data_IF_581429547662
#
_entry.id   IF_581429547662
#
_cell.length_a   1.000
_cell.length_b   1.000
_cell.length_c   1.000
_cell.angle_alpha   90.00
_cell.angle_beta   90.00
_cell.angle_gamma   90.00
#
_symmetry.space_group_name_H-M   'P 1'
#
loop_
_entity.id
_entity.type
_entity.pdbx_description
1 polymer ?
#
# COMPACT_ATOMS: atom_id res chain seq x y z
N UNK A 1 -14.14 -10.18 -2.83
CA UNK A 1 -14.72 -10.73 -4.00
C UNK A 1 -15.80 -11.44 -4.70
N UNK A 2 -15.38 -12.24 -3.80
CA UNK A 2 -16.63 -14.10 -3.65
C UNK A 2 -18.03 -13.18 -4.39
N UNK A 3 -18.75 -12.57 -3.69
CA UNK A 3 -20.27 -12.31 -4.70
C UNK A 3 -20.31 -12.24 -5.96
N UNK A 4 -18.80 -11.24 -6.65
CA UNK A 4 -19.29 -10.60 -7.58
C UNK A 4 -18.90 -11.43 -8.89
N UNK A 5 -18.17 -12.86 -8.18
CA UNK A 5 -17.65 -14.08 -9.03
C UNK A 5 -18.95 -14.94 -8.88
N UNK A 6 -19.27 -15.60 -7.50
CA UNK A 6 -20.56 -16.66 -7.26
C UNK A 6 -21.44 -16.36 -7.02
N UNK A 7 -21.94 -14.91 -7.14
CA UNK A 7 -23.43 -14.54 -6.55
C UNK A 7 -23.52 -15.05 -5.44
N UNK A 8 -22.46 -15.20 -4.12
CA UNK A 8 -22.88 -15.48 -2.98
C UNK A 8 -20.98 -15.43 -2.11
N UNK A 9 -21.89 -15.08 -0.64
CA UNK A 9 -20.53 -15.01 0.24
C UNK A 9 -19.62 -15.77 0.32
N UNK A 10 -18.24 -15.95 1.06
CA UNK A 10 -17.27 -17.36 0.76
C UNK A 10 -18.27 -18.28 1.91
N UNK A 11 -18.17 -19.50 1.54
CA UNK A 11 -19.01 -20.37 2.54
C UNK A 11 -18.18 -20.43 4.06
N UNK A 12 -16.76 -20.26 4.21
CA UNK A 12 -16.29 -19.84 5.94
C UNK A 12 -17.19 -18.91 6.20
N UNK A 13 -17.43 -17.67 5.62
CA UNK A 13 -17.85 -16.66 6.36
C UNK A 13 -19.63 -16.63 6.74
N UNK A 14 -20.30 -17.51 5.94
CA UNK A 14 -21.31 -17.97 5.90
C UNK A 14 -21.58 -19.02 7.42
N UNK A 15 -20.61 -20.02 7.42
CA UNK A 15 -20.39 -20.84 8.84
C UNK A 15 -19.67 -19.74 9.85
N UNK A 16 -19.50 -18.61 9.77
CA UNK A 16 -18.84 -18.04 10.78
C UNK A 16 -19.38 -17.54 11.09
N UNK A 17 -20.27 -16.54 10.79
CA UNK A 17 -20.91 -15.26 11.20
C UNK A 17 -22.24 -15.66 11.32
N UNK A 18 -22.52 -16.78 10.87
CA UNK A 18 -24.27 -17.89 10.62
C UNK A 18 -25.04 -16.34 10.20
N UNK A 19 -26.54 -16.48 10.77
CA UNK A 19 -27.61 -15.93 11.09
C UNK A 19 -27.18 -14.00 10.94
N UNK A 20 -26.33 -13.43 11.32
CA UNK A 20 -25.80 -11.77 11.31
C UNK A 20 -25.81 -11.91 9.97
N UNK A 21 -25.02 -12.74 8.96
CA UNK A 21 -24.87 -12.48 7.50
C UNK A 21 -26.15 -12.38 6.71
N UNK A 22 -26.43 -11.00 6.26
CA UNK A 22 -27.38 -11.39 5.30
C UNK A 22 -27.20 -12.07 3.86
N UNK A 23 -28.36 -13.06 3.47
CA UNK A 23 -28.38 -13.93 2.66
C UNK A 23 -28.54 -13.58 1.33
N UNK A 24 -27.79 -13.33 -0.02
CA UNK A 24 -28.11 -12.78 -1.21
C UNK A 24 -29.65 -13.84 -1.59
N UNK A 25 -31.05 -12.99 -1.75
CA UNK A 25 -31.92 -13.60 -2.71
C UNK A 25 -31.48 -13.75 -3.92
N UNK A 26 -32.27 -14.87 -4.67
CA UNK A 26 -31.64 -14.96 -6.11
C UNK A 26 -31.66 -13.89 -6.92
N UNK A 27 -32.07 -13.34 -6.99
CA UNK A 27 -32.56 -11.92 -7.49
C UNK A 27 -31.44 -10.74 -7.33
N UNK A 28 -30.77 -11.18 -6.47
CA UNK A 28 -29.72 -10.14 -5.62
C UNK A 28 -28.11 -10.83 -6.49
N UNK A 29 -28.34 -11.88 -5.71
CA UNK A 29 -26.96 -13.01 -6.41
C UNK A 29 -27.06 -13.20 -8.54
N UNK A 30 -28.00 -13.10 -8.94
CA UNK A 30 -27.94 -13.00 -10.16
C UNK A 30 -27.57 -11.57 -10.55
N UNK A 31 -27.92 -10.22 -9.88
CA UNK A 31 -27.91 -8.97 -9.93
C UNK A 31 -26.16 -8.53 -10.00
N UNK A 32 -25.44 -9.44 -8.57
CA UNK A 32 -24.30 -9.14 -8.77
C UNK A 32 -22.86 -9.97 -9.13
N UNK A 33 -23.26 -11.12 -9.28
CA UNK A 33 -22.70 -12.31 -10.13
C UNK A 33 -21.93 -11.27 -11.66
N UNK A 34 -20.79 -11.58 -11.59
CA UNK A 34 -20.54 -10.97 -13.26
C UNK A 34 -20.41 -9.17 -13.77
N UNK A 35 -21.07 -8.54 -12.05
CA UNK A 35 -21.64 -7.21 -12.54
C UNK A 35 -20.05 -6.58 -12.22
N UNK A 36 -18.71 -6.83 -12.53
CA UNK A 36 -17.45 -6.04 -12.71
C UNK A 36 -16.83 -6.70 -14.12
N UNK A 37 -16.17 -5.44 -14.72
CA UNK A 37 -15.39 -5.73 -16.26
C UNK A 37 -13.88 -5.73 -15.47
N UNK A 38 -13.49 -5.17 -14.82
CA UNK A 38 -12.13 -5.48 -14.23
C UNK A 38 -12.13 -4.97 -12.44
N UNK A 39 -11.48 -5.59 -11.78
CA UNK A 39 -11.02 -5.42 -9.97
C UNK A 39 -9.89 -4.53 -10.14
N UNK A 40 -10.37 -3.19 -9.19
CA UNK A 40 -9.32 -2.06 -8.51
C UNK A 40 -8.77 -2.89 -7.40
N UNK A 41 -7.37 -2.76 -7.01
CA UNK A 41 -7.20 -3.48 -5.63
C UNK A 41 -6.37 -1.89 -5.11
N UNK A 42 -6.34 -1.97 -3.89
CA UNK A 42 -5.49 -1.12 -3.21
C UNK A 42 -4.47 -2.00 -2.38
N UNK A 43 -3.19 -1.97 -2.46
CA UNK A 43 -2.26 -3.38 -2.13
C UNK A 43 -1.14 -2.12 -1.95
N UNK A 44 -0.96 -2.47 -0.24
CA UNK A 44 0.12 -1.63 0.35
C UNK A 44 1.13 -2.43 1.50
N UNK A 45 0.67 -4.00 1.74
CA UNK A 45 1.84 -5.03 2.23
C UNK A 45 0.94 -6.26 2.39
N UNK A 46 1.37 -6.84 3.27
CA UNK A 46 0.73 -8.17 4.30
C UNK A 46 0.71 -7.71 5.11
N UNK A 47 -0.51 -8.73 5.96
CA UNK A 47 -0.81 -9.28 7.22
C UNK A 47 -0.92 -10.39 7.51
N UNK A 48 0.38 -10.77 8.64
CA UNK A 48 0.59 -12.61 8.89
C UNK A 48 -0.76 -12.69 9.72
N UNK A 49 -0.97 -13.74 10.05
CA UNK A 49 -2.54 -13.66 10.72
C UNK A 49 -1.98 -15.26 11.15
N UNK A 50 -2.75 -15.56 12.79
CA UNK A 50 -2.29 -17.43 13.22
C UNK A 50 -4.10 -17.10 13.57
N UNK A 51 -4.49 -18.29 13.53
CA UNK A 51 -5.48 -19.19 13.63
C UNK A 51 -5.84 -19.26 15.22
N UNK A 52 -7.18 -18.31 15.63
CA UNK A 52 -7.79 -18.17 17.28
C UNK A 52 -9.10 -18.77 16.76
N UNK A 53 -9.35 -20.22 17.07
CA UNK A 53 -10.67 -21.04 16.70
C UNK A 53 -11.47 -20.60 18.13
N UNK A 54 -10.60 -20.54 19.04
CA UNK A 54 -11.44 -20.10 20.56
C UNK A 54 -12.50 -19.22 20.42
N UNK A 55 -12.23 -17.84 19.43
CA UNK A 55 -13.10 -17.02 19.09
C UNK A 55 -14.30 -17.82 18.72
N UNK A 56 -14.68 -18.83 17.96
CA UNK A 56 -15.89 -19.20 17.61
C UNK A 56 -16.86 -19.37 18.17
N UNK A 57 -16.54 -20.22 19.73
CA UNK A 57 -17.16 -20.63 21.08
C UNK A 57 -17.50 -19.16 21.90
N UNK A 58 -17.21 -18.07 21.56
CA UNK A 58 -17.95 -17.34 22.08
C UNK A 58 -19.33 -16.50 21.80
N UNK A 59 -20.29 -16.39 22.57
CA UNK A 59 -21.78 -15.76 22.27
C UNK A 59 -21.59 -15.01 21.50
N UNK A 60 -20.72 -13.82 21.96
CA UNK A 60 -21.15 -12.48 21.48
C UNK A 60 -19.30 -12.38 20.74
N UNK A 61 -19.83 -12.27 19.34
CA UNK A 61 -18.25 -12.16 18.57
C UNK A 61 -19.04 -11.05 17.68
N UNK A 62 -17.93 -10.24 17.52
CA UNK A 62 -18.00 -8.98 16.36
C UNK A 62 -16.99 -9.61 14.81
N UNK A 63 -16.51 -8.55 14.38
CA UNK A 63 -16.03 -8.69 13.01
C UNK A 63 -15.05 -10.11 12.87
N UNK A 64 -14.23 -9.31 13.93
CA UNK A 64 -12.51 -9.50 14.48
C UNK A 64 -13.07 -11.15 14.93
N UNK A 65 -13.91 -11.18 16.25
CA UNK A 65 -14.27 -12.70 16.52
C UNK A 65 -14.62 -13.28 15.54
N UNK A 66 -15.05 -13.23 13.71
CA UNK A 66 -16.00 -14.03 13.20
C UNK A 66 -14.77 -14.43 12.28
N UNK A 67 -13.75 -13.94 12.10
CA UNK A 67 -12.22 -14.18 11.31
C UNK A 67 -12.01 -15.29 11.90
N UNK A 68 -11.77 -15.24 13.30
CA UNK A 68 -11.36 -16.44 14.47
C UNK A 68 -9.65 -16.48 13.90
N UNK A 69 -9.30 -15.41 13.97
CA UNK A 69 -7.47 -15.19 14.01
C UNK A 69 -7.28 -14.18 14.98
N UNK A 70 -5.79 -14.17 15.30
CA UNK A 70 -5.40 -13.32 15.83
C UNK A 70 -4.15 -12.59 14.66
N UNK A 71 -4.05 -11.26 14.35
CA UNK A 71 -3.14 -10.67 14.31
C UNK A 71 -1.75 -10.76 14.64
N UNK A 72 -0.66 -11.63 13.79
CA UNK A 72 0.41 -10.98 14.19
C UNK A 72 1.40 -10.13 14.01
N UNK A 73 1.09 -9.65 12.42
CA UNK A 73 2.11 -8.28 12.13
C UNK A 73 0.59 -7.45 11.61
N UNK A 74 0.55 -6.07 11.88
CA UNK A 74 -0.49 -4.91 11.22
C UNK A 74 0.53 -4.17 10.49
N UNK A 75 0.96 -3.79 9.36
CA UNK A 75 1.26 -3.17 8.94
C UNK A 75 0.85 -0.99 9.30
N UNK A 76 -0.08 -1.64 9.62
CA UNK A 76 0.16 0.14 10.54
C UNK A 76 -0.51 0.12 11.63
N UNK A 77 0.27 -1.08 12.34
CA UNK A 77 0.63 -0.92 13.90
C UNK A 77 1.84 -0.93 14.35
N UNK A 78 2.54 -0.33 14.60
CA UNK A 78 3.67 -0.65 15.44
C UNK A 78 3.33 -1.57 16.48
N UNK A 79 3.82 -2.97 16.51
CA UNK A 79 4.15 -3.84 17.77
C UNK A 79 3.67 -3.22 19.48
N UNK A 80 2.54 -3.31 19.96
CA UNK A 80 2.62 -2.68 21.42
C UNK A 80 3.47 -3.68 21.83
N UNK A 81 4.85 -3.42 21.84
CA UNK A 81 5.85 -3.12 23.08
C UNK A 81 5.42 -2.58 24.03
N UNK A 82 5.01 -3.30 25.19
CA UNK A 82 4.83 -2.23 26.06
C UNK A 82 5.29 -1.51 26.94
N UNK A 83 6.38 -1.37 26.41
CA UNK A 83 7.52 0.01 27.22
C UNK A 83 7.91 1.08 25.96
N UNK A 84 7.56 1.64 24.73
CA UNK A 84 7.46 2.40 24.01
C UNK A 84 5.94 3.53 24.40
N UNK A 85 6.15 4.44 24.60
CA UNK A 85 5.02 5.70 24.53
C UNK A 85 4.42 6.22 23.67
N UNK A 86 4.74 5.99 22.45
CA UNK A 86 4.68 6.33 21.36
C UNK A 86 4.33 5.57 19.71
N UNK A 87 2.98 4.52 19.16
CA UNK A 87 3.10 4.09 18.29
C UNK A 87 3.80 4.61 16.99
N UNK A 88 4.83 3.71 16.55
CA UNK A 88 5.87 4.26 15.59
C UNK A 88 5.07 3.57 14.37
N UNK A 89 3.67 4.17 13.66
CA UNK A 89 2.85 3.88 12.20
C UNK A 89 4.16 4.16 11.30
N UNK A 90 4.61 3.12 10.70
CA UNK A 90 5.50 3.15 9.52
C UNK A 90 5.43 2.64 8.06
N UNK A 91 4.47 2.49 7.06
CA UNK A 91 4.65 1.40 6.10
C UNK A 91 6.08 1.51 5.70
N UNK A 92 7.17 1.91 5.54
CA UNK A 92 8.41 2.06 5.87
C UNK A 92 9.28 0.58 6.15
N UNK A 93 8.81 -0.17 7.16
CA UNK A 93 9.37 -1.46 7.49
C UNK A 93 7.97 -2.61 7.21
N UNK A 94 7.59 -2.35 6.45
CA UNK A 94 6.40 -3.46 5.65
C UNK A 94 6.90 -3.45 4.43
N UNK A 95 7.17 -3.57 3.88
CA UNK A 95 7.32 -3.97 2.54
C UNK A 95 7.58 -5.66 2.17
N UNK A 96 6.59 -5.84 0.85
CA UNK A 96 5.89 -6.95 0.58
C UNK A 96 5.74 -7.38 -0.57
N UNK A 97 6.43 -7.27 -1.27
CA UNK A 97 5.92 -6.94 -2.75
C UNK A 97 5.78 -8.48 -3.23
N UNK A 98 6.02 -9.68 -2.21
CA UNK A 98 5.55 -10.53 -2.61
C UNK A 98 4.34 -11.23 -2.53
N UNK A 99 3.65 -10.03 -1.40
CA UNK A 99 2.66 -10.39 -1.28
C UNK A 99 1.11 -9.89 -2.72
N UNK A 100 1.70 -8.76 -3.52
CA UNK A 100 1.04 -8.51 -4.40
C UNK A 100 0.97 -9.95 -5.68
N UNK A 101 2.37 -10.25 -5.94
CA UNK A 101 2.61 -11.50 -6.68
C UNK A 101 1.71 -12.89 -6.09
N UNK A 102 1.14 -13.07 -4.85
CA UNK A 102 0.38 -14.08 -4.23
C UNK A 102 -1.12 -13.35 -4.45
N UNK A 103 -1.26 -12.42 -3.99
CA UNK A 103 -2.32 -11.93 -4.48
C UNK A 103 -3.06 -12.17 -5.80
N UNK A 104 -2.20 -11.18 -7.06
CA UNK A 104 -2.94 -11.77 -8.19
C UNK A 104 -2.59 -13.35 -8.64
N UNK A 105 -1.93 -13.95 -7.96
CA UNK A 105 -1.93 -15.63 -8.30
C UNK A 105 -2.96 -16.08 -7.68
N UNK A 106 -3.92 -15.64 -6.54
CA UNK A 106 -4.90 -15.93 -6.12
C UNK A 106 -6.10 -15.32 -6.66
N UNK A 107 -6.22 -14.08 -7.46
CA UNK A 107 -7.17 -13.78 -8.34
C UNK A 107 -6.95 -14.47 -9.79
N UNK A 108 -5.96 -15.04 -10.11
CA UNK A 108 -5.48 -15.90 -11.61
C UNK A 108 -6.75 -17.35 -10.92
N UNK A 109 -6.28 -17.78 -9.76
CA UNK A 109 -6.45 -19.19 -9.74
C UNK A 109 -7.56 -19.54 -9.10
N UNK A 110 -7.87 -18.41 -8.56
CA UNK A 110 -9.79 -18.93 -7.75
C UNK A 110 -10.97 -17.51 -7.84
N UNK A 111 -10.75 -16.87 -9.07
CA UNK A 111 -11.56 -16.02 -9.71
C UNK A 111 -11.41 -15.67 -11.01
N UNK A 112 -11.27 -16.63 -11.93
CA UNK A 112 -10.74 -16.45 -13.05
C UNK A 112 -10.15 -15.48 -14.09
N UNK A 113 -8.90 -15.38 -13.29
CA UNK A 113 -8.32 -14.05 -13.40
C UNK A 113 -8.87 -13.12 -14.63
N UNK A 114 -9.53 -12.01 -13.48
CA UNK A 114 -9.99 -10.84 -13.98
C UNK A 114 -9.18 -9.77 -14.60
N UNK A 115 -9.45 -8.97 -15.46
CA UNK A 115 -8.90 -7.25 -15.92
C UNK A 115 -8.44 -7.19 -14.59
N UNK A 116 -6.75 -6.73 -13.71
CA UNK A 116 -6.48 -6.16 -12.69
C UNK A 116 -5.95 -4.57 -12.81
N UNK A 117 -6.15 -4.09 -12.11
CA UNK A 117 -5.82 -2.37 -11.71
C UNK A 117 -5.46 -2.26 -10.37
N UNK A 118 -3.92 -2.13 -10.03
CA UNK A 118 -3.45 -1.74 -8.99
C UNK A 118 -3.81 -0.39 -8.89
N UNK A 119 -4.98 0.28 -8.13
CA UNK A 119 -5.29 1.53 -7.91
C UNK A 119 -4.84 2.15 -6.92
N UNK A 120 -4.16 1.58 -6.11
CA UNK A 120 -3.19 1.84 -4.86
C UNK A 120 -1.89 1.15 -4.39
N UNK A 121 -0.82 1.66 -4.67
CA UNK A 121 0.58 1.17 -4.01
C UNK A 121 1.48 2.32 -3.82
N UNK A 122 1.93 2.16 -2.45
CA UNK A 122 2.76 3.99 -2.06
C UNK A 122 3.25 3.52 -0.72
N UNK A 123 4.02 3.93 -0.19
CA UNK A 123 4.53 4.22 1.05
C UNK A 123 4.60 5.47 1.39
N UNK A 124 3.96 5.63 2.33
CA UNK A 124 4.06 6.72 3.51
C UNK A 124 4.76 6.59 4.48
N UNK A 125 5.19 7.99 4.86
CA UNK A 125 6.04 8.74 6.11
C UNK A 125 5.99 9.60 6.52
N UNK A 126 6.35 9.79 8.07
CA UNK A 126 5.97 11.36 8.80
C UNK A 126 7.01 12.09 8.77
N UNK A 127 6.66 13.24 7.81
CA UNK A 127 8.56 14.03 7.95
C UNK A 127 8.92 14.41 9.36
N UNK A 128 10.54 14.57 9.14
CA UNK A 128 11.10 14.83 10.67
C UNK A 128 10.97 16.50 10.49
N UNK A 129 10.85 17.26 11.19
CA UNK A 129 10.17 18.46 11.71
C UNK A 129 10.04 19.53 10.59
N UNK A 130 8.48 19.86 10.68
CA UNK A 130 8.58 20.76 9.45
C UNK A 130 8.83 21.86 8.86
N UNK A 131 9.45 21.71 7.73
CA UNK A 131 9.65 23.37 7.30
C UNK A 131 10.99 22.81 6.92
N UNK A 132 10.89 22.10 5.01
CA UNK A 132 12.02 22.13 4.09
C UNK A 132 11.96 21.56 3.05
N UNK A 133 12.36 22.40 1.99
CA UNK A 133 11.99 21.26 0.47
C UNK A 133 13.66 19.98 0.54
N UNK A 134 13.63 19.75 1.56
CA UNK A 134 15.09 18.90 1.72
C UNK A 134 14.18 17.19 2.14
N UNK A 135 12.92 17.28 2.02
CA UNK A 135 12.97 15.52 2.17
C UNK A 135 12.85 14.71 1.02
N UNK A 136 14.33 13.89 1.03
CA UNK A 136 14.56 12.69 0.40
C UNK A 136 13.55 11.84 0.13
N UNK A 137 12.90 11.34 -0.22
CA UNK A 137 12.16 10.00 -0.16
C UNK A 137 12.14 8.86 -1.26
N UNK A 138 13.59 8.34 -1.08
CA UNK A 138 14.41 7.13 -1.23
C UNK A 138 13.31 6.06 -0.82
N UNK A 139 13.23 5.97 -0.17
CA UNK A 139 12.71 4.81 0.61
C UNK A 139 11.21 4.53 -0.62
N UNK A 140 10.61 5.64 -0.87
CA UNK A 140 9.37 5.73 -1.93
C UNK A 140 9.68 4.99 -3.12
N UNK A 141 10.78 5.68 -3.51
CA UNK A 141 11.16 5.37 -4.89
C UNK A 141 11.76 3.59 -4.77
N UNK A 142 12.30 3.16 -3.72
CA UNK A 142 12.45 1.60 -3.67
C UNK A 142 11.42 1.06 -3.36
N UNK A 143 10.80 1.18 -2.71
CA UNK A 143 8.87 0.69 -2.63
C UNK A 143 8.81 0.28 -3.88
N UNK A 144 8.44 1.44 -4.10
CA UNK A 144 7.65 1.55 -5.82
C UNK A 144 8.13 0.34 -7.00
N UNK A 145 9.43 0.94 -6.97
CA UNK A 145 10.81 -0.53 -7.84
C UNK A 145 9.90 -1.80 -7.50
N UNK A 146 10.58 -1.96 -6.04
CA UNK A 146 10.07 -3.51 -5.72
C UNK A 146 8.52 -4.43 -5.94
N UNK A 147 7.37 -3.05 -6.06
CA UNK A 147 6.32 -3.38 -5.96
C UNK A 147 6.14 -3.55 -7.95
N UNK A 148 6.75 -2.73 -8.57
CA UNK A 148 6.37 -2.44 -10.40
C UNK A 148 7.19 -3.78 -10.18
N UNK A 149 8.67 -4.16 -9.67
CA UNK A 149 9.09 -5.45 -10.36
C UNK A 149 7.99 -6.43 -9.85
N UNK A 150 7.37 -7.03 -8.90
CA UNK A 150 6.76 -8.02 -8.78
C UNK A 150 5.03 -7.97 -9.78
N UNK A 151 4.65 -7.00 -9.37
CA UNK A 151 3.70 -6.91 -10.67
C UNK A 151 4.33 -7.29 -12.24
N UNK A 152 5.45 -6.82 -12.40
CA UNK A 152 5.84 -7.40 -13.92
C UNK A 152 6.20 -8.96 -14.03
N UNK A 153 6.61 -9.31 -12.82
CA UNK A 153 7.17 -10.69 -12.55
C UNK A 153 5.49 -11.62 -12.73
N UNK A 154 4.51 -11.32 -12.10
CA UNK A 154 3.28 -11.63 -12.07
C UNK A 154 2.70 -11.54 -13.39
N UNK A 155 2.70 -10.15 -14.51
CA UNK A 155 2.23 -10.54 -15.31
C UNK A 155 2.78 -11.29 -16.66
N UNK A 156 4.14 -11.43 -16.21
CA UNK A 156 5.01 -12.41 -16.88
C UNK A 156 4.41 -13.98 -16.83
N UNK A 157 4.05 -14.24 -15.70
CA UNK A 157 3.51 -15.54 -14.85
C UNK A 157 1.96 -15.56 -15.25
N UNK A 158 1.32 -14.74 -16.41
CA UNK A 158 0.33 -15.02 -17.28
C UNK A 158 -1.15 -13.89 -15.72
N UNK A 159 -0.61 -13.21 -14.68
CA UNK A 159 -2.07 -12.69 -14.47
C UNK A 159 -2.24 -11.47 -15.40
N UNK A 160 -3.70 -11.44 -15.35
CA UNK A 160 -4.47 -10.13 -15.81
C UNK A 160 -4.20 -8.51 -15.87
N UNK A 161 -3.13 -8.31 -15.01
CA UNK A 161 -2.44 -6.98 -14.44
C UNK A 161 -2.28 -5.50 -16.03
N UNK A 162 -3.58 -5.40 -15.78
CA UNK A 162 -3.18 -4.18 -17.13
C UNK A 162 -2.73 -2.59 -16.50
N UNK A 163 -2.80 -2.65 -15.09
CA UNK A 163 -2.61 -0.69 -14.88
C UNK A 163 -2.44 -0.77 -13.59
N UNK A 164 -1.25 0.03 -13.06
CA UNK A 164 -0.48 0.19 -11.75
C UNK A 164 -0.56 2.22 -11.83
N UNK A 165 -1.62 2.40 -10.67
CA UNK A 165 -1.58 4.03 -10.11
C UNK A 165 -1.01 4.19 -8.70
N UNK A 166 -0.24 4.63 -8.57
CA UNK A 166 0.18 5.30 -7.06
C UNK A 166 -0.48 6.20 -6.30
N UNK A 167 -0.09 5.91 -5.59
CA UNK A 167 -1.08 6.32 -4.14
C UNK A 167 0.45 7.12 -3.36
N UNK A 168 0.87 8.66 -3.62
CA UNK A 168 -0.48 9.30 -3.78
C UNK A 168 0.62 10.09 -4.95
N UNK A 169 -0.55 10.49 -6.29
CA UNK A 169 0.43 12.14 -6.85
C UNK A 169 1.02 12.70 -6.27
N UNK A 170 0.49 13.55 -4.80
CA UNK A 170 1.23 14.90 -3.96
C UNK A 170 0.08 14.34 -3.22
N UNK A 171 0.94 14.99 -1.91
CA UNK A 171 0.65 15.22 -0.78
C UNK A 171 -1.03 15.13 -0.46
N UNK A 172 -1.49 14.42 0.03
CA UNK A 172 -3.43 15.06 0.66
C UNK A 172 -3.48 14.66 2.11
N UNK A 173 -4.68 14.82 2.25
CA UNK A 173 -5.23 14.93 3.71
C UNK A 173 -5.45 13.31 3.75
N UNK A 174 -4.74 12.19 4.50
CA UNK A 174 -4.74 11.41 4.56
C UNK A 174 -5.38 11.18 6.36
N UNK A 175 -6.97 10.29 5.88
CA UNK A 175 -7.67 10.38 6.51
C UNK A 175 -7.65 9.70 7.96
N UNK A 176 -6.62 8.83 8.02
CA UNK A 176 -6.33 8.00 9.07
C UNK A 176 -5.10 8.78 10.28
N UNK A 177 -3.98 9.60 8.99
CA UNK A 177 -3.29 10.38 9.87
C UNK A 177 -3.18 12.11 9.34
N UNK A 178 -4.21 12.21 9.22
CA UNK A 178 -4.40 13.26 8.56
C UNK A 178 -3.46 13.99 8.10
N UNK A 179 -2.60 15.51 7.70
CA UNK A 179 -1.74 15.87 7.17
C UNK A 179 -0.34 15.62 8.30
N UNK A 180 -0.33 14.19 8.71
CA UNK A 180 0.91 13.76 9.44
C UNK A 180 2.07 13.11 8.66
N UNK A 181 1.31 12.24 7.69
CA UNK A 181 1.53 11.51 6.50
C UNK A 181 1.69 11.74 5.70
N UNK A 182 2.45 11.45 4.94
CA UNK A 182 3.30 11.71 3.52
C UNK A 182 3.56 10.76 2.55
N UNK A 183 2.20 10.82 1.22
CA UNK A 183 2.79 9.44 0.37
C UNK A 183 2.66 9.97 -0.89
N UNK A 184 2.73 11.56 -1.58
CA UNK A 184 2.89 12.11 -2.28
C UNK A 184 4.16 11.62 -3.56
N UNK A 185 4.01 11.98 -4.85
CA UNK A 185 5.31 11.69 -5.68
C UNK A 185 5.72 13.01 -5.44
N UNK A 186 4.66 14.16 -5.66
CA UNK A 186 5.02 15.63 -4.86
C UNK A 186 5.00 15.89 -3.48
N UNK A 187 5.59 16.45 -2.87
CA UNK A 187 5.20 17.34 -1.37
C UNK A 187 4.48 18.53 -1.83
N UNK A 188 4.11 19.05 -0.98
CA UNK A 188 3.12 20.10 -0.47
C UNK A 188 3.30 20.66 0.83
N UNK A 189 3.78 22.08 0.37
CA UNK A 189 4.16 22.71 1.52
C UNK A 189 2.22 23.14 1.67
N UNK A 190 1.87 22.61 3.55
CA UNK A 190 1.03 23.03 3.87
C UNK A 190 0.55 24.61 5.03
N UNK A 191 1.94 25.58 4.57
CA UNK A 191 2.36 26.03 5.81
C UNK A 191 1.68 27.35 5.17
N UNK A 192 2.40 27.13 3.42
CA UNK A 192 2.59 28.31 2.31
C UNK A 192 0.85 28.31 2.10
N UNK A 193 0.53 29.65 2.07
CA UNK A 193 -0.30 30.40 1.76
C UNK A 193 -1.01 29.88 0.38
N UNK A 194 -0.48 29.47 -0.56
CA UNK A 194 -0.07 29.70 -2.02
C UNK A 194 0.09 27.54 -1.69
N UNK A 195 -0.03 26.92 -1.32
CA UNK A 195 0.22 25.29 -0.97
C UNK A 195 1.00 24.64 -2.00
N UNK A 196 2.48 25.50 -1.85
CA UNK A 196 3.54 25.17 -2.77
C UNK A 196 3.86 23.72 -2.76
N UNK A 197 3.75 23.25 -4.52
CA UNK A 197 4.08 21.65 -4.63
C UNK A 197 5.78 21.56 -5.08
N UNK A 198 6.63 20.57 -4.40
CA UNK A 198 7.48 20.19 -5.19
C UNK A 198 7.63 18.42 -5.46
N UNK A 199 8.26 18.49 -6.47
CA UNK A 199 8.79 17.22 -7.46
C UNK A 199 9.81 16.01 -6.01
N UNK A 200 9.73 15.08 -5.15
CA UNK A 200 10.08 14.62 -4.45
C UNK A 200 11.41 13.77 -5.66
N UNK A 201 12.18 12.81 -4.59
CA UNK A 201 12.90 11.54 -5.85
C UNK A 201 12.39 10.99 -5.91
N UNK A 202 11.29 10.40 -5.26
CA UNK A 202 10.24 9.30 -6.35
C UNK A 202 9.77 9.90 -7.44
N UNK A 203 8.92 11.03 -7.29
CA UNK A 203 8.29 11.61 -8.55
C UNK A 203 9.61 11.38 -9.62
N UNK A 204 10.96 11.95 -9.65
CA UNK A 204 12.05 11.88 -10.64
C UNK A 204 12.15 10.56 -11.10
N UNK A 205 12.40 9.45 -9.96
CA UNK A 205 12.30 8.53 -10.40
C UNK A 205 10.72 7.66 -11.60
N UNK A 206 10.03 7.82 -10.77
CA UNK A 206 9.16 7.35 -11.28
C UNK A 206 8.58 8.07 -13.11
N UNK A 207 8.95 8.95 -12.85
CA UNK A 207 8.80 9.53 -14.48
C UNK A 207 10.49 9.14 -15.46
N UNK A 208 11.06 9.04 -14.69
CA UNK A 208 12.59 8.17 -15.45
C UNK A 208 11.92 7.33 -16.09
N UNK A 209 11.50 5.96 -14.91
CA UNK A 209 10.97 4.95 -14.89
C UNK A 209 9.81 4.78 -16.53
N UNK A 210 8.83 5.57 -16.46
CA UNK A 210 7.69 5.53 -17.43
C UNK A 210 8.18 6.23 -18.72
N UNK A 211 9.07 7.11 -18.58
CA UNK A 211 10.07 7.29 -20.11
C UNK A 211 10.91 6.39 -20.70
N UNK A 212 11.20 5.10 -20.02
CA UNK A 212 12.03 4.05 -20.52
C UNK A 212 13.19 4.23 -20.84
N UNK A 213 13.79 5.05 -19.24
CA UNK A 213 15.16 5.25 -19.27
C UNK A 213 15.75 3.77 -19.01
N UNK A 214 16.22 2.93 -19.54
CA UNK A 214 17.18 1.83 -19.49
C UNK A 214 17.74 1.01 -18.19
N UNK A 215 16.84 -0.10 -18.26
CA UNK A 215 17.39 -1.23 -18.05
C UNK A 215 17.87 -1.03 -16.37
N UNK A 216 18.27 -0.58 -15.21
CA UNK A 216 18.92 -0.39 -14.28
C UNK A 216 17.35 0.28 -13.34
N UNK A 217 16.92 -0.52 -12.43
CA UNK A 217 15.92 0.67 -11.74
C UNK A 217 16.44 0.89 -10.62
N UNK A 218 17.57 0.97 -10.57
CA UNK A 218 18.58 1.98 -8.98
C UNK A 218 18.26 3.14 -9.14
N UNK A 219 17.92 3.94 -7.80
CA UNK A 219 18.16 5.15 -7.98
C UNK A 219 19.70 6.09 -8.21
N UNK A 220 19.25 6.97 -9.04
CA UNK A 220 20.80 7.31 -9.00
C UNK A 220 21.02 7.76 -7.71
N UNK A 221 22.79 7.72 -7.66
CA UNK A 221 23.35 8.58 -6.25
C UNK A 221 23.64 9.85 -6.03
N UNK A 222 23.08 10.07 -5.23
CA UNK A 222 22.88 11.97 -4.97
C UNK A 222 24.08 12.14 -5.62
N UNK A 223 24.09 13.06 -6.24
CA UNK A 223 25.74 14.00 -6.67
C UNK A 223 26.01 14.45 -5.43
N UNK A 224 27.44 14.64 -5.11
CA UNK A 224 27.80 14.97 -3.91
C UNK A 224 27.63 16.59 -4.24
N UNK A 225 27.37 16.83 -3.15
CA UNK A 225 27.45 17.96 -2.60
C UNK A 225 29.07 18.35 -2.40
N UNK A 226 29.36 19.35 -3.46
CA UNK A 226 30.97 19.66 -3.15
C UNK A 226 31.14 21.04 -2.32
N UNK A 227 31.12 20.14 -0.97
CA UNK A 227 31.39 21.63 0.09
C UNK A 227 32.92 22.55 -0.50
N UNK A 228 32.62 23.14 -1.36
CA UNK A 228 33.57 24.75 -1.16
C UNK A 228 34.15 24.98 0.28
N UNK A 229 35.07 24.68 0.40
CA UNK A 229 35.91 24.84 1.83
C UNK A 229 36.12 26.32 1.52
N UNK A 230 35.65 27.24 1.99
CA UNK A 230 36.37 28.71 2.37
C UNK A 230 37.50 28.90 3.16
N UNK A 231 38.82 28.84 2.69
CA UNK A 231 39.88 29.04 2.63
C UNK A 231 40.26 30.06 3.76
N UNK A 232 40.32 29.85 4.91
CA UNK A 232 40.42 31.13 5.60
C UNK A 232 42.00 31.22 6.14
N UNK A 233 42.44 32.30 5.18
CA UNK A 233 43.63 32.81 5.84
C UNK A 233 43.96 33.49 6.71
N UNK A 234 44.47 32.90 7.99
CA UNK A 234 44.77 34.30 8.89
C UNK A 234 46.39 33.73 8.89
N UNK A 235 46.69 35.35 8.89
CA UNK A 235 48.42 35.23 8.67
C UNK A 235 48.76 36.61 10.02
N UNK A 236 49.79 36.25 11.00
CA UNK A 236 50.19 36.66 12.06
C UNK A 236 50.09 35.90 13.42
#
# INVERSE_FOLDING_TARGET
MHPLVYGDYPPVMKRNVGARLPSLTARDSAMVRGSLDFVGINQYGAILVEADLGQLDRDLRDYYGDMATNFVTVPFESTVTRNQQVPRLGLRNHEAPWALSKLLEHLQTHYGNPPVMIHENGAGHEPDPSGGFLYDDEFRAHFLRVYVEAALASVRNGSDLRGYFVWSFMDVFEFLFSYRFRFGLYGVDFAADNRTRYARRSARWYAGFLRGGGGDLTPAAAASVSTRTHGSTYSE
#
